data_IF_423538031329
#
_entry.id   IF_423538031329
#
_cell.length_a   1.000
_cell.length_b   1.000
_cell.length_c   1.000
_cell.angle_alpha   90.00
_cell.angle_beta   90.00
_cell.angle_gamma   90.00
#
_symmetry.space_group_name_H-M   'P 1'
#
loop_
_entity.id
_entity.type
_entity.pdbx_description
1 polymer ?
#
# COMPACT_ATOMS: atom_id res chain seq x y z
N UNK A 1 43.00 33.81 -5.77
CA UNK A 1 42.13 34.43 -5.54
C UNK A 1 40.82 33.66 -6.56
N UNK A 2 40.94 33.66 -8.09
CA UNK A 2 40.08 32.80 -8.85
C UNK A 2 39.99 31.44 -8.32
N UNK A 3 40.60 30.61 -7.41
CA UNK A 3 40.25 29.12 -7.55
C UNK A 3 39.29 29.42 -6.07
N UNK A 4 39.41 30.23 -5.42
CA UNK A 4 38.56 30.44 -3.82
C UNK A 4 37.24 30.58 -4.39
N UNK A 5 37.36 31.82 -5.33
CA UNK A 5 35.69 32.20 -5.93
C UNK A 5 35.24 31.14 -6.57
N UNK A 6 35.51 29.64 -6.95
CA UNK A 6 35.10 29.15 -8.12
C UNK A 6 34.65 28.37 -6.85
N UNK A 7 35.74 27.69 -5.79
CA UNK A 7 34.89 26.70 -4.91
C UNK A 7 34.10 26.98 -3.72
N UNK A 8 33.91 28.19 -4.05
CA UNK A 8 32.64 29.10 -2.95
C UNK A 8 31.21 29.14 -4.20
N UNK A 9 31.32 29.01 -5.11
CA UNK A 9 30.65 28.99 -6.17
C UNK A 9 29.86 27.44 -6.51
N UNK A 10 30.76 26.76 -6.00
CA UNK A 10 30.12 24.99 -6.57
C UNK A 10 29.46 24.31 -4.90
N UNK A 11 29.94 25.47 -4.24
CA UNK A 11 29.53 25.10 -2.61
C UNK A 11 28.07 25.64 -2.33
N UNK A 12 28.35 27.27 -2.58
CA UNK A 12 26.91 27.32 -2.91
C UNK A 12 25.36 26.89 -3.81
N UNK A 13 25.76 26.58 -5.09
CA UNK A 13 24.99 25.28 -6.27
C UNK A 13 24.71 24.53 -5.34
N UNK A 14 25.88 23.29 -4.57
CA UNK A 14 24.88 22.25 -3.86
C UNK A 14 24.45 22.88 -2.91
N UNK A 15 23.98 23.26 -2.02
CA UNK A 15 23.59 24.07 -0.89
C UNK A 15 21.73 24.21 -1.51
N UNK A 16 21.83 25.11 -2.68
CA UNK A 16 20.57 25.72 -3.46
C UNK A 16 19.69 24.13 -3.63
N UNK A 17 20.60 23.34 -4.49
CA UNK A 17 19.76 22.17 -4.54
C UNK A 17 19.69 21.16 -3.60
N UNK A 18 20.10 21.45 -2.03
CA UNK A 18 19.41 20.72 -1.38
C UNK A 18 18.37 21.31 -0.08
N UNK A 19 17.46 21.91 -1.16
CA UNK A 19 16.23 21.68 -0.49
C UNK A 19 15.22 20.85 -0.44
N UNK A 20 15.38 19.93 0.05
CA UNK A 20 14.39 18.92 0.70
C UNK A 20 13.38 19.18 0.56
N UNK A 21 12.45 18.99 -0.23
CA UNK A 21 10.70 19.25 0.08
C UNK A 21 9.92 19.44 1.12
N UNK A 22 10.05 20.48 2.19
CA UNK A 22 9.14 20.60 3.01
C UNK A 22 7.90 19.70 3.54
N UNK A 23 8.25 19.04 4.06
CA UNK A 23 7.06 18.08 4.59
C UNK A 23 6.15 19.20 5.10
N UNK A 24 4.59 18.73 4.44
CA UNK A 24 3.49 19.73 5.81
C UNK A 24 3.67 18.87 6.75
N UNK A 25 3.86 19.61 7.45
CA UNK A 25 3.84 19.69 8.84
C UNK A 25 2.87 19.69 9.96
N UNK A 26 1.82 18.54 10.76
CA UNK A 26 0.93 18.45 11.55
C UNK A 26 0.89 18.12 12.80
N UNK A 27 -0.24 18.36 13.60
CA UNK A 27 -0.13 18.20 15.31
C UNK A 27 -0.05 16.70 15.42
N UNK A 28 -0.49 15.84 14.54
CA UNK A 28 -0.35 14.57 14.59
C UNK A 28 0.93 13.95 14.00
N UNK A 29 1.44 14.23 13.12
CA UNK A 29 2.77 14.33 12.80
C UNK A 29 4.15 14.55 14.04
N UNK A 30 3.57 15.66 14.49
CA UNK A 30 4.44 16.04 16.20
C UNK A 30 3.95 15.12 17.18
N UNK A 31 3.06 14.27 17.48
CA UNK A 31 2.84 13.60 18.71
C UNK A 31 3.16 12.00 18.00
N UNK A 32 2.74 11.74 17.14
CA UNK A 32 3.21 10.89 16.19
C UNK A 32 4.94 10.14 16.26
N UNK A 33 6.05 11.13 15.67
CA UNK A 33 7.42 11.15 15.97
C UNK A 33 7.86 10.91 17.15
N UNK A 34 7.17 10.59 18.22
CA UNK A 34 7.19 10.12 19.90
C UNK A 34 6.44 8.81 19.99
N UNK A 35 5.36 8.57 18.97
CA UNK A 35 4.32 7.14 19.72
C UNK A 35 4.44 6.21 18.66
N UNK A 36 4.92 6.46 17.57
CA UNK A 36 4.79 5.69 16.17
C UNK A 36 5.78 6.68 15.15
N UNK A 37 7.09 6.82 15.74
CA UNK A 37 8.24 7.20 14.73
C UNK A 37 8.38 6.60 13.12
N UNK A 38 8.12 5.34 13.25
CA UNK A 38 8.17 4.46 11.71
C UNK A 38 7.02 4.81 11.07
N UNK A 39 5.81 4.84 11.66
CA UNK A 39 4.91 5.19 10.54
C UNK A 39 5.19 7.10 9.81
N UNK A 40 5.70 7.83 10.74
CA UNK A 40 5.47 9.29 10.42
C UNK A 40 6.73 9.05 9.39
N UNK A 41 7.96 8.29 9.72
CA UNK A 41 9.02 8.18 8.64
C UNK A 41 8.95 7.69 7.48
N UNK A 42 7.81 7.07 7.80
CA UNK A 42 7.08 5.96 6.33
C UNK A 42 6.03 7.12 5.46
N UNK A 43 5.45 7.41 5.80
CA UNK A 43 4.79 8.96 5.52
C UNK A 43 5.30 9.93 4.79
N UNK A 44 6.21 10.34 5.24
CA UNK A 44 6.84 11.36 4.78
C UNK A 44 8.12 10.82 3.74
N UNK A 45 8.16 9.68 3.88
CA UNK A 45 9.04 9.15 2.34
C UNK A 45 7.96 9.17 0.82
N UNK A 46 6.75 8.88 1.58
CA UNK A 46 5.94 8.81 0.16
C UNK A 46 5.40 10.39 -0.64
N UNK A 47 5.18 10.18 -1.42
CA UNK A 47 4.85 11.44 -2.36
C UNK A 47 3.62 12.34 -1.88
N UNK A 48 2.56 11.86 -0.98
CA UNK A 48 1.77 11.93 -0.55
C UNK A 48 1.81 13.43 0.86
N UNK A 49 3.34 13.00 1.70
CA UNK A 49 3.41 14.16 2.62
C UNK A 49 3.51 15.44 2.28
N UNK A 50 3.91 15.53 0.77
CA UNK A 50 3.82 16.78 0.47
C UNK A 50 2.85 18.19 0.29
N UNK A 51 1.85 17.21 0.47
CA UNK A 51 0.41 17.95 0.01
C UNK A 51 -0.69 17.52 0.77
N UNK A 52 -0.28 16.52 1.83
CA UNK A 52 -1.61 15.63 2.58
C UNK A 52 -0.58 15.66 3.88
N UNK A 53 -1.67 16.12 5.09
CA UNK A 53 -1.39 15.45 6.43
C UNK A 53 -2.52 14.05 6.28
N UNK A 54 -1.90 13.75 7.77
CA UNK A 54 -2.66 12.77 8.61
C UNK A 54 -4.01 12.26 8.70
N UNK A 55 -4.52 13.82 8.87
CA UNK A 55 -5.94 13.87 8.83
C UNK A 55 -6.87 14.08 7.39
N UNK A 56 -5.70 14.08 6.65
CA UNK A 56 -6.82 13.70 5.14
C UNK A 56 -7.22 12.50 4.84
N UNK A 57 -6.55 11.58 5.20
CA UNK A 57 -7.08 10.31 5.91
C UNK A 57 -7.52 9.76 6.69
N UNK A 58 -7.50 10.13 7.92
CA UNK A 58 -7.89 9.57 9.38
C UNK A 58 -8.56 10.86 10.03
N UNK A 59 -9.14 11.88 9.16
CA UNK A 59 -10.17 12.63 9.88
C UNK A 59 -9.28 13.48 11.00
N UNK A 60 -9.82 14.15 11.89
CA UNK A 60 -9.36 15.32 12.85
C UNK A 60 -10.47 14.53 14.46
N UNK A 61 -11.44 13.82 14.09
CA UNK A 61 -11.99 13.72 15.48
C UNK A 61 -10.92 13.10 16.76
N UNK A 62 -9.61 12.17 16.09
CA UNK A 62 -8.41 11.55 17.39
C UNK A 62 -7.92 12.70 17.25
N UNK A 63 -7.59 13.38 18.66
CA UNK A 63 -6.88 14.47 19.31
C UNK A 63 -5.87 13.72 20.69
N UNK A 64 -5.75 13.04 21.35
CA UNK A 64 -5.34 12.54 22.18
C UNK A 64 -5.49 10.90 22.31
N UNK A 65 -4.11 10.37 23.68
CA UNK A 65 -4.03 9.02 23.65
C UNK A 65 -5.17 7.99 23.79
N UNK A 66 -6.40 9.22 24.81
CA UNK A 66 -7.92 8.08 24.76
C UNK A 66 -8.45 8.11 24.08
N UNK A 67 -8.86 8.66 22.80
CA UNK A 67 -9.88 8.85 21.66
C UNK A 67 -9.22 8.00 20.35
N UNK A 68 -8.26 7.39 20.49
CA UNK A 68 -7.82 6.98 19.40
C UNK A 68 -8.37 6.11 18.62
N UNK A 69 -9.43 5.58 18.87
CA UNK A 69 -10.74 4.48 17.92
C UNK A 69 -11.22 5.58 17.19
N UNK A 70 -11.28 7.00 17.36
CA UNK A 70 -12.22 8.37 16.70
C UNK A 70 -11.52 8.38 15.28
N UNK A 71 -10.06 8.43 15.20
CA UNK A 71 -9.44 8.12 13.90
C UNK A 71 -10.12 6.87 12.81
N UNK A 72 -10.53 7.85 11.62
CA UNK A 72 -10.99 7.50 10.53
C UNK A 72 -10.19 6.24 9.61
N UNK A 73 -10.44 4.98 9.56
CA UNK A 73 -9.49 4.04 8.57
C UNK A 73 -10.29 4.34 6.94
N UNK A 74 -9.18 4.55 6.26
CA UNK A 74 -9.56 4.61 4.91
C UNK A 74 -9.75 3.82 4.31
N UNK A 75 -11.20 3.85 3.45
CA UNK A 75 -11.39 3.19 2.16
C UNK A 75 -11.15 3.40 1.06
N UNK A 76 -11.33 2.41 0.05
CA UNK A 76 -10.87 2.96 -1.36
C UNK A 76 -11.91 3.89 -1.89
N UNK A 77 -13.33 4.34 -0.62
CA UNK A 77 -14.19 5.48 -1.31
C UNK A 77 -13.36 6.60 -1.05
N UNK A 78 -12.42 6.22 0.29
CA UNK A 78 -11.35 7.66 0.77
C UNK A 78 -10.33 8.08 -0.27
N UNK A 79 -9.87 6.69 -0.77
CA UNK A 79 -8.90 7.03 -2.20
C UNK A 79 -9.48 7.47 -3.36
N UNK A 80 -10.68 7.05 -3.74
CA UNK A 80 -11.67 7.49 -5.20
C UNK A 80 -11.57 9.38 -5.15
N UNK A 81 -11.71 9.83 -3.95
CA UNK A 81 -12.10 11.41 -4.16
C UNK A 81 -10.51 11.85 -4.77
N UNK A 82 -9.30 10.92 -4.54
CA UNK A 82 -8.05 11.87 -5.32
C UNK A 82 -8.10 10.85 -6.57
N UNK A 83 -8.24 9.61 -6.63
CA UNK A 83 -7.89 8.85 -7.62
C UNK A 83 -8.89 7.90 -8.17
N UNK A 84 -9.73 8.73 -9.13
CA UNK A 84 -11.37 7.96 -9.09
C UNK A 84 -10.75 6.74 -10.27
N UNK A 85 -9.86 6.87 -10.98
CA UNK A 85 -9.73 6.38 -12.25
C UNK A 85 -9.06 4.29 -11.83
N UNK A 86 -8.08 4.86 -11.19
CA UNK A 86 -7.13 3.39 -10.33
C UNK A 86 -8.44 2.84 -9.33
N UNK A 87 -9.61 3.68 -9.01
CA UNK A 87 -10.64 3.01 -8.08
C UNK A 87 -11.40 2.54 -8.58
N UNK A 88 -11.81 3.20 -9.90
CA UNK A 88 -13.10 2.49 -10.92
C UNK A 88 -12.60 1.13 -11.47
N UNK A 89 -11.05 1.19 -12.04
CA UNK A 89 -10.51 0.16 -12.26
C UNK A 89 -10.39 -1.03 -11.47
N UNK A 90 -9.70 -0.68 -9.91
CA UNK A 90 -10.08 -2.13 -9.31
C UNK A 90 -10.99 -2.22 -9.10
N UNK A 91 -12.35 -1.74 -8.67
CA UNK A 91 -13.52 -2.16 -8.38
C UNK A 91 -14.43 -3.04 -9.30
N UNK A 92 -13.61 -2.84 -10.67
CA UNK A 92 -14.37 -3.87 -11.71
C UNK A 92 -13.37 -4.65 -11.88
N UNK A 93 -11.90 -4.79 -11.30
CA UNK A 93 -11.54 -5.76 -11.19
C UNK A 93 -11.55 -7.39 -10.60
N UNK A 94 -10.98 -8.79 -10.23
CA UNK A 94 -11.57 -9.64 -9.89
C UNK A 94 -10.50 -9.41 -8.19
N UNK A 95 -9.56 -8.46 -8.18
CA UNK A 95 -9.37 -8.37 -6.75
C UNK A 95 -10.26 -7.41 -6.04
N UNK A 96 -11.64 -6.80 -6.03
CA UNK A 96 -12.28 -6.57 -5.35
C UNK A 96 -13.15 -7.63 -5.21
N UNK A 97 -13.38 -8.55 -5.73
CA UNK A 97 -14.21 -9.98 -5.49
C UNK A 97 -13.30 -11.06 -4.53
N UNK A 98 -12.36 -10.58 -3.95
CA UNK A 98 -11.17 -11.15 -3.12
C UNK A 98 -12.29 -12.19 -2.20
N UNK A 99 -13.10 -10.88 -1.56
CA UNK A 99 -13.42 -11.94 -0.41
C UNK A 99 -14.50 -12.68 -0.41
N UNK A 100 -15.24 -12.04 -1.88
CA UNK A 100 -16.36 -13.06 -2.19
C UNK A 100 -16.31 -14.62 -2.84
N UNK A 101 -15.21 -15.05 -2.59
CA UNK A 101 -14.34 -16.60 -2.94
C UNK A 101 -14.21 -17.15 -1.96
N UNK A 102 -13.98 -16.82 -0.78
CA UNK A 102 -14.42 -17.45 0.62
C UNK A 102 -15.75 -17.34 0.98
N UNK A 103 -16.46 -16.25 0.96
CA UNK A 103 -17.89 -16.11 1.44
C UNK A 103 -18.95 -16.56 0.62
N UNK A 104 -18.27 -17.25 -0.76
CA UNK A 104 -19.55 -17.94 -1.46
C UNK A 104 -19.88 -19.44 -1.09
N UNK A 105 -19.01 -19.82 -0.29
CA UNK A 105 -18.97 -21.60 0.14
C UNK A 105 -18.92 -21.44 1.60
N UNK A 106 -20.81 -21.12 1.97
CA UNK A 106 -20.82 -21.57 3.49
C UNK A 106 -20.18 -23.07 3.92
N UNK A 107 -20.09 -24.06 3.16
CA UNK A 107 -19.44 -25.29 3.65
C UNK A 107 -18.68 -25.50 3.96
N UNK A 108 -17.58 -24.25 3.69
CA UNK A 108 -16.38 -24.33 3.79
C UNK A 108 -15.69 -23.27 5.03
N UNK A 109 -16.35 -22.04 4.61
CA UNK A 109 -15.62 -20.99 4.96
C UNK A 109 -16.44 -21.48 6.96
N UNK A 110 -17.93 -20.94 6.38
CA UNK A 110 -18.53 -21.63 8.18
C UNK A 110 -17.71 -22.74 9.39
N UNK A 111 -17.42 -23.58 8.75
CA UNK A 111 -16.19 -24.58 9.49
C UNK A 111 -14.77 -24.21 9.48
N UNK A 112 -14.75 -22.95 9.49
CA UNK A 112 -13.10 -23.13 9.79
C UNK A 112 -13.49 -22.20 10.99
N UNK A 113 -11.95 -21.97 11.50
CA UNK A 113 -12.11 -21.36 12.58
C UNK A 113 -12.23 -19.91 12.32
N UNK A 114 -13.09 -19.03 13.13
CA UNK A 114 -12.95 -17.51 12.91
C UNK A 114 -11.85 -16.88 12.47
N UNK A 115 -10.62 -17.09 13.44
CA UNK A 115 -9.37 -16.54 12.93
C UNK A 115 -9.04 -16.44 11.61
N UNK A 116 -9.33 -17.54 10.76
CA UNK A 116 -8.56 -17.56 9.02
C UNK A 116 -9.44 -17.29 8.27
N UNK A 117 -10.82 -16.79 8.91
CA UNK A 117 -11.94 -16.53 8.01
C UNK A 117 -12.15 -14.69 7.96
N UNK A 118 -11.87 -14.37 9.50
CA UNK A 118 -12.01 -13.12 10.11
C UNK A 118 -11.00 -11.99 10.26
N UNK A 119 -9.59 -13.03 10.35
CA UNK A 119 -8.51 -11.90 11.04
C UNK A 119 -7.12 -12.00 9.32
N UNK A 120 -6.01 -11.51 9.91
CA UNK A 120 -5.16 -11.81 8.71
C UNK A 120 -4.46 -13.07 8.79
N UNK A 121 -5.30 -14.38 9.03
CA UNK A 121 -4.29 -15.63 9.20
C UNK A 121 -5.25 -16.37 8.01
N UNK A 122 -4.32 -17.18 7.80
CA UNK A 122 -4.88 -18.30 6.53
C UNK A 122 -5.27 -17.62 5.99
N UNK A 123 -7.26 -17.93 5.21
CA UNK A 123 -7.04 -17.25 3.84
C UNK A 123 -7.58 -15.94 3.77
N UNK A 124 -8.03 -15.16 5.10
CA UNK A 124 -8.07 -13.70 4.36
C UNK A 124 -6.91 -13.11 4.90
N UNK A 125 -5.96 -13.38 5.40
CA UNK A 125 -4.63 -13.37 4.87
C UNK A 125 -4.11 -12.10 3.58
N UNK A 126 -4.82 -13.23 2.36
CA UNK A 126 -4.70 -13.09 1.10
C UNK A 126 -5.98 -12.48 0.53
N UNK A 127 -7.45 -12.92 1.02
CA UNK A 127 -8.75 -12.62 0.32
C UNK A 127 -9.25 -11.37 0.97
N UNK A 128 -8.82 -10.57 1.93
CA UNK A 128 -9.29 -9.22 3.06
C UNK A 128 -9.44 -7.85 1.33
N UNK A 129 -8.93 -8.32 0.32
CA UNK A 129 -9.16 -7.35 -0.83
C UNK A 129 -10.58 -7.21 -1.36
N UNK A 130 -11.28 -7.35 -0.83
CA UNK A 130 -13.02 -7.19 -1.32
C UNK A 130 -13.72 -6.26 -0.59
N UNK A 131 -13.08 -6.12 0.72
CA UNK A 131 -14.11 -4.97 1.50
C UNK A 131 -13.83 -3.64 1.49
N UNK A 132 -14.48 -3.33 0.38
CA UNK A 132 -14.54 -1.98 -0.88
C UNK A 132 -15.71 -0.88 -0.11
N UNK A 133 -16.47 -1.37 1.17
CA UNK A 133 -17.12 -0.52 1.34
C UNK A 133 -17.14 -0.31 3.10
N UNK A 134 -17.62 1.08 3.72
CA UNK A 134 -17.64 0.96 5.07
C UNK A 134 -19.05 0.25 5.79
N UNK A 135 -19.87 -0.35 5.28
CA UNK A 135 -20.79 -0.91 5.47
C UNK A 135 -20.35 -2.72 5.52
N UNK A 136 -19.73 -3.37 5.01
CA UNK A 136 -19.18 -3.98 4.89
C UNK A 136 -17.89 -4.26 6.00
N UNK A 137 -17.38 -3.24 6.17
CA UNK A 137 -16.26 -3.16 7.40
C UNK A 137 -17.12 -3.16 8.44
N UNK A 138 -18.59 -2.86 8.86
CA UNK A 138 -19.01 -2.44 10.08
C UNK A 138 -19.90 -3.52 10.12
N UNK A 139 -20.12 -4.44 9.17
CA UNK A 139 -21.71 -5.45 9.53
C UNK A 139 -20.75 -7.02 9.64
N UNK A 140 -19.43 -7.26 8.86
CA UNK A 140 -19.00 -8.71 8.76
C UNK A 140 -17.66 -9.02 10.55
N UNK A 141 -18.07 -9.81 10.46
CA UNK A 141 -17.34 -10.08 12.32
C UNK A 141 -15.79 -9.96 11.97
N UNK A 142 -15.43 -9.98 10.78
CA UNK A 142 -14.22 -10.10 9.99
C UNK A 142 -13.32 -8.53 10.62
N UNK A 143 -13.63 -7.50 10.59
CA UNK A 143 -13.27 -6.39 11.42
C UNK A 143 -12.56 -6.32 12.52
N UNK A 144 -13.39 -6.96 13.73
CA UNK A 144 -12.89 -7.21 14.97
C UNK A 144 -11.38 -8.13 15.06
N UNK A 145 -11.18 -8.40 14.27
CA UNK A 145 -9.51 -9.24 14.47
C UNK A 145 -8.51 -8.20 13.85
N UNK A 146 -9.14 -7.56 12.48
CA UNK A 146 -8.02 -6.71 11.73
C UNK A 146 -8.70 -5.33 11.32
N UNK A 147 -8.72 -4.47 12.18
CA UNK A 147 -9.23 -3.24 12.25
C UNK A 147 -8.29 -2.13 11.30
N UNK A 148 -6.97 -2.80 10.40
CA UNK A 148 -6.27 -1.86 9.78
C UNK A 148 -6.02 -2.33 8.42
N UNK A 149 -6.96 -3.20 8.06
CA UNK A 149 -6.92 -3.50 6.80
C UNK A 149 -7.64 -2.28 5.58
N UNK A 150 -7.03 -2.24 4.38
CA UNK A 150 -8.12 -1.25 3.39
C UNK A 150 -7.25 -2.26 2.04
N UNK A 151 -7.94 -1.84 0.80
CA UNK A 151 -8.58 -2.84 -0.44
C UNK A 151 -6.80 -1.84 -0.98
N UNK A 152 -6.51 -0.73 -1.00
CA UNK A 152 -5.51 -0.10 -2.04
C UNK A 152 -3.76 -0.23 -1.16
N UNK A 153 -3.44 -0.79 -0.28
CA UNK A 153 -2.47 -1.01 0.59
C UNK A 153 -1.82 -2.17 0.09
N UNK A 154 -2.23 -3.03 -0.45
CA UNK A 154 -2.10 -4.78 -0.77
C UNK A 154 -0.55 -4.71 -1.33
N UNK A 155 -0.57 -3.74 -2.94
CA UNK A 155 0.42 -3.88 -3.60
C UNK A 155 1.21 -2.60 -3.59
N UNK A 156 1.13 -2.02 -2.96
CA UNK A 156 1.82 -0.26 -2.41
C UNK A 156 1.32 -0.13 -1.24
N UNK A 157 2.36 -0.82 -0.16
CA UNK A 157 2.06 -0.67 1.46
C UNK A 157 2.12 0.41 1.47
N UNK A 158 0.66 0.77 2.59
CA UNK A 158 0.89 1.92 3.95
C UNK A 158 2.28 2.02 4.45
N UNK A 159 3.10 3.51 5.32
CA UNK A 159 2.44 4.52 4.60
C UNK A 159 3.06 5.27 3.48
N UNK A 160 4.42 4.95 2.86
CA UNK A 160 4.71 5.62 1.48
C UNK A 160 3.77 5.36 0.44
N UNK A 161 2.96 4.64 0.13
CA UNK A 161 2.14 4.12 -0.85
C UNK A 161 3.00 4.37 -2.40
N UNK A 162 4.23 3.35 -2.18
CA UNK A 162 5.22 3.61 -2.74
C UNK A 162 4.80 3.44 -4.72
N UNK A 163 4.83 4.07 -5.84
CA UNK A 163 4.25 3.26 -7.05
C UNK A 163 5.46 2.36 -7.42
N UNK A 164 6.90 2.90 -6.73
CA UNK A 164 8.35 1.71 -6.78
C UNK A 164 7.65 0.79 -6.49
N UNK A 165 7.69 0.55 -5.24
CA UNK A 165 6.90 -1.02 -4.78
C UNK A 165 6.13 -1.73 -5.21
N UNK A 166 4.93 -0.96 -5.74
CA UNK A 166 3.95 -1.91 -6.32
C UNK A 166 4.09 -2.40 -7.61
N UNK A 167 5.44 -1.57 -8.18
CA UNK A 167 6.21 -2.23 -9.47
C UNK A 167 7.20 -3.08 -9.49
N UNK A 168 7.35 -3.94 -8.49
CA UNK A 168 8.70 -4.79 -7.89
C UNK A 168 7.45 -5.96 -7.94
N UNK A 169 7.95 -7.43 -8.35
CA UNK A 169 6.99 -8.20 -8.50
C UNK A 169 7.61 -8.76 -7.14
N UNK A 170 7.82 -8.51 -6.19
CA UNK A 170 7.64 -9.14 -4.68
C UNK A 170 6.17 -8.37 -4.06
N UNK A 171 5.59 -7.17 -4.78
CA UNK A 171 4.37 -7.16 -3.69
C UNK A 171 3.38 -7.80 -4.52
N UNK A 172 3.32 -8.84 -5.24
CA UNK A 172 2.38 -10.07 -5.54
C UNK A 172 2.41 -11.07 -4.59
N UNK A 173 3.81 -11.49 -4.64
CA UNK A 173 4.26 -12.64 -3.34
C UNK A 173 3.86 -12.99 -2.53
N UNK A 174 3.11 -12.15 -1.66
CA UNK A 174 2.74 -12.37 -0.07
C UNK A 174 0.98 -13.30 -0.41
N UNK A 175 0.51 -13.28 -1.97
CA UNK A 175 -0.28 -13.85 -2.07
C UNK A 175 -0.58 -14.81 -2.76
N UNK A 176 0.01 -14.32 -3.89
CA UNK A 176 0.45 -15.19 -5.57
C UNK A 176 1.38 -16.53 -5.54
N UNK A 177 1.60 -17.27 -3.96
CA UNK A 177 2.38 -18.58 -4.02
C UNK A 177 2.20 -19.66 -3.60
N UNK A 178 2.77 -20.30 -3.27
CA UNK A 178 2.42 -21.77 -2.76
C UNK A 178 1.69 -22.79 -3.66
N UNK A 179 0.81 -23.62 -2.95
CA UNK A 179 0.95 -25.08 -3.85
C UNK A 179 -0.46 -24.90 -4.90
N UNK A 180 -1.21 -24.01 -4.27
CA UNK A 180 -2.88 -23.66 -5.09
C UNK A 180 -2.81 -22.68 -6.35
N UNK A 181 -1.88 -21.56 -6.15
CA UNK A 181 -1.26 -20.82 -7.37
C UNK A 181 -0.12 -20.12 -7.17
N UNK A 182 1.08 -21.46 -7.68
CA UNK A 182 2.62 -21.20 -7.57
C UNK A 182 3.12 -19.46 -8.18
N UNK A 183 2.07 -18.79 -8.95
CA UNK A 183 2.73 -17.86 -9.54
C UNK A 183 4.06 -17.12 -9.04
N UNK A 184 4.52 -16.79 -8.25
CA UNK A 184 5.60 -16.58 -7.99
C UNK A 184 6.65 -17.26 -8.03
N UNK A 185 6.41 -18.18 -7.49
CA UNK A 185 7.77 -19.13 -7.95
C UNK A 185 7.96 -19.86 -8.87
N UNK A 186 6.85 -19.98 -10.45
CA UNK A 186 6.66 -20.00 -11.36
C UNK A 186 7.04 -18.53 -12.06
N UNK A 187 7.07 -18.13 -11.95
CA UNK A 187 7.74 -16.49 -12.32
C UNK A 187 9.43 -16.33 -11.75
N UNK A 188 9.93 -16.24 -10.90
CA UNK A 188 11.05 -16.42 -10.17
C UNK A 188 11.96 -17.49 -10.58
N UNK A 189 11.89 -18.71 -10.88
CA UNK A 189 12.31 -19.89 -11.25
C UNK A 189 12.39 -19.72 -12.95
N UNK A 190 11.53 -18.61 -13.76
CA UNK A 190 11.58 -18.43 -15.09
C UNK A 190 12.69 -18.11 -15.50
N UNK A 191 13.07 -17.98 -16.71
CA UNK A 191 13.82 -16.95 -17.77
C UNK A 191 13.47 -15.44 -17.41
N UNK A 192 11.98 -15.25 -17.41
CA UNK A 192 12.12 -13.79 -16.70
C UNK A 192 12.49 -13.37 -15.62
N UNK A 193 12.06 -13.97 -14.64
CA UNK A 193 12.78 -14.11 -13.34
C UNK A 193 14.13 -13.84 -12.99
N UNK A 194 14.98 -14.76 -13.99
CA UNK A 194 16.24 -14.81 -13.64
C UNK A 194 16.82 -13.32 -14.62
N UNK A 195 16.24 -13.09 -15.70
CA UNK A 195 16.85 -11.83 -16.50
C UNK A 195 16.59 -10.49 -15.19
N UNK A 196 15.38 -10.50 -15.21
CA UNK A 196 15.03 -9.06 -14.49
C UNK A 196 16.01 -9.22 -12.90
N UNK A 197 16.01 -10.03 -12.42
CA UNK A 197 16.95 -10.64 -11.08
C UNK A 197 18.41 -10.20 -11.14
N UNK A 198 18.56 -11.31 -12.29
CA UNK A 198 20.21 -10.29 -12.50
C UNK A 198 20.57 -9.31 -13.00
N UNK A 199 19.39 -8.38 -13.14
CA UNK A 199 19.95 -6.86 -13.95
C UNK A 199 18.47 -6.04 -13.80
N UNK A 200 17.72 -5.86 -12.25
CA UNK A 200 16.76 -4.64 -12.37
C UNK A 200 16.73 -3.81 -12.99
N UNK A 201 17.73 -3.25 -13.29
CA UNK A 201 17.98 -1.41 -13.76
C UNK A 201 17.64 -1.75 -15.44
N UNK A 202 18.73 -2.89 -16.14
CA UNK A 202 17.74 -2.97 -17.63
C UNK A 202 16.76 -3.57 -18.11
N UNK A 203 15.91 -4.31 -16.71
CA UNK A 203 14.80 -4.68 -17.01
C UNK A 203 14.31 -5.81 -18.07
N UNK A 204 15.31 -6.70 -18.27
CA UNK A 204 15.45 -7.48 -19.09
C UNK A 204 14.26 -8.61 -19.58
N UNK A 205 13.93 -9.12 -18.31
CA UNK A 205 12.71 -9.80 -18.18
C UNK A 205 11.92 -8.69 -17.78
N UNK A 206 10.05 -9.66 -18.13
CA UNK A 206 9.07 -8.73 -17.87
C UNK A 206 8.70 -9.24 -15.88
N UNK A 207 7.89 -8.11 -15.05
CA UNK A 207 7.61 -8.33 -13.90
C UNK A 207 5.74 -8.74 -14.21
N UNK A 208 5.15 -9.35 -13.08
CA UNK A 208 3.89 -9.50 -13.15
C UNK A 208 2.85 -8.36 -13.72
N UNK A 209 3.52 -6.92 -13.22
CA UNK A 209 3.25 -5.81 -13.11
C UNK A 209 2.63 -5.35 -15.13
N UNK A 210 4.05 -5.43 -15.53
CA UNK A 210 4.42 -5.45 -17.00
C UNK A 210 3.61 -5.86 -18.26
N UNK A 211 3.03 -7.19 -17.78
CA UNK A 211 2.27 -8.60 -17.82
C UNK A 211 0.51 -7.92 -17.44
N UNK A 212 0.14 -8.12 -16.58
CA UNK A 212 -0.93 -7.85 -16.09
C UNK A 212 -1.33 -6.59 -15.42
N UNK A 213 -0.86 -5.38 -15.74
CA UNK A 213 -1.35 -4.13 -15.02
C UNK A 213 -0.68 -3.10 -16.32
N UNK A 214 -0.54 -3.40 -17.52
CA UNK A 214 -0.30 -2.79 -18.87
C UNK A 214 -0.91 -1.51 -18.59
N UNK A 215 0.31 -0.05 -18.52
CA UNK A 215 0.11 1.01 -18.78
C UNK A 215 -0.38 1.35 -17.24
N UNK A 216 -0.18 0.70 -16.11
CA UNK A 216 -0.32 1.02 -14.91
C UNK A 216 -2.40 0.50 -15.16
N UNK A 217 -3.08 0.09 -15.23
CA UNK A 217 -4.08 -0.42 -15.12
C UNK A 217 -4.26 -1.58 -13.97
N UNK A 218 -5.03 -1.02 -12.78
CA UNK A 218 -5.82 -2.03 -11.91
C UNK A 218 -6.56 -2.72 -12.09
N UNK A 219 -7.38 -2.76 -13.40
CA UNK A 219 -8.55 -4.26 -13.35
C UNK A 219 -8.10 -5.69 -13.38
N UNK A 220 -6.87 -6.07 -12.13
CA UNK A 220 -6.25 -7.15 -11.84
C UNK A 220 -7.68 -8.05 -11.51
#
# INVERSE_FOLDING_TARGET
MKNLIFSLLVTLLVFIFYQDAKTITSDCEECHKKITPGIVKDFNRGKMSKVLTCKSCHGDDHTNKKDFQKAKLPTISTCKTCHPKQANQYLSGKHALGLLAITAFPNFAHKQPKAFIAGQKGCNGCHNLGIVDSNIRETVEYRKYYKYGMDCQNCHTRHAFSVKEAREPESCNSCHTGFDHAQWEMWFHSKHGSAYLTDRKSHRGPTCQDCHMPEGNHTV
#
